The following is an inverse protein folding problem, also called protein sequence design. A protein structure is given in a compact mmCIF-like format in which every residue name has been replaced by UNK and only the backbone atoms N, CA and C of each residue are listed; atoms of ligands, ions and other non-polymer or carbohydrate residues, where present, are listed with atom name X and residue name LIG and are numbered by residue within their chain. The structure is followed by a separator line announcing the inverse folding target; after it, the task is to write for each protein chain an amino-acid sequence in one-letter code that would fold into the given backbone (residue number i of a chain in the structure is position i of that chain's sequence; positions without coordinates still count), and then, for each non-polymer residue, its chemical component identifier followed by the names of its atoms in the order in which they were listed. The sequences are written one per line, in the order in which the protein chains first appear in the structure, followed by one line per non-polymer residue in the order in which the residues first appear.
data_IF_134517240026
#
_entry.id   IF_134517240026
#
_cell.length_a   1.000
_cell.length_b   1.000
_cell.length_c   1.000
_cell.angle_alpha   90.00
_cell.angle_beta   90.00
_cell.angle_gamma   90.00
#
_symmetry.space_group_name_H-M   'P 1'
#
loop_
_entity.id
_entity.type
_entity.pdbx_description
1 polymer ?
#
# COMPACT_ATOMS: atom_id res chain seq x y z
N UNK A 1 -26.18 46.10 -17.18
CA UNK A 1 -24.96 45.44 -17.27
C UNK A 1 -23.80 45.40 -15.87
N UNK A 2 -24.00 44.40 -15.09
CA UNK A 2 -23.14 44.51 -13.72
C UNK A 2 -22.98 43.04 -13.35
N UNK A 3 -22.02 42.44 -13.71
CA UNK A 3 -21.65 40.95 -13.73
C UNK A 3 -21.11 40.85 -12.08
N UNK A 4 -21.34 40.31 -11.18
CA UNK A 4 -21.49 40.32 -9.55
C UNK A 4 -20.48 38.59 -9.99
N UNK A 5 -19.41 39.48 -9.96
CA UNK A 5 -17.84 38.30 -9.42
C UNK A 5 -17.92 38.12 -7.90
N UNK A 6 -18.49 37.36 -7.31
CA UNK A 6 -18.40 36.67 -6.29
C UNK A 6 -17.09 36.34 -6.24
N UNK A 7 -15.68 36.56 -5.89
CA UNK A 7 -14.59 36.52 -5.24
C UNK A 7 -14.67 35.47 -4.23
N UNK A 8 -14.70 34.22 -4.82
CA UNK A 8 -14.64 32.99 -3.41
C UNK A 8 -13.20 32.61 -3.75
N UNK A 9 -12.38 33.82 -3.24
CA UNK A 9 -11.38 33.20 -2.92
C UNK A 9 -10.96 31.76 -2.47
N UNK A 10 -10.16 30.97 -3.06
CA UNK A 10 -10.03 29.52 -2.72
C UNK A 10 -8.99 29.53 -1.33
N UNK A 11 -9.46 30.03 -0.17
CA UNK A 11 -8.73 29.88 0.67
C UNK A 11 -7.80 28.19 1.23
N UNK A 12 -7.27 27.75 0.41
CA UNK A 12 -7.13 26.35 0.58
C UNK A 12 -6.40 26.39 2.11
N UNK A 13 -8.06 25.97 2.68
CA UNK A 13 -6.95 25.78 4.31
C UNK A 13 -6.20 24.65 4.64
N UNK A 14 -4.93 25.30 4.85
CA UNK A 14 -3.85 24.24 4.67
C UNK A 14 -4.46 23.15 6.38
N UNK A 15 -5.06 23.48 6.60
CA UNK A 15 -5.41 22.63 8.23
C UNK A 15 -7.30 22.30 7.78
N UNK A 16 -7.55 21.20 7.59
CA UNK A 16 -9.14 21.00 7.75
C UNK A 16 -9.97 21.37 8.78
N UNK A 17 -9.31 21.59 10.00
CA UNK A 17 -9.84 22.17 11.08
C UNK A 17 -9.98 23.66 11.29
N UNK A 18 -9.18 23.90 10.24
CA UNK A 18 -9.49 25.66 9.89
C UNK A 18 -11.15 26.06 9.09
N UNK A 19 -11.53 24.93 8.83
CA UNK A 19 -12.98 24.91 7.78
C UNK A 19 -14.30 25.71 8.97
N UNK A 20 -15.11 26.10 8.28
CA UNK A 20 -16.50 26.34 9.19
C UNK A 20 -16.69 24.88 9.21
N UNK A 21 -17.50 24.25 10.74
CA UNK A 21 -18.03 22.80 11.03
C UNK A 21 -19.60 22.61 10.09
N UNK A 22 -19.93 23.27 9.28
CA UNK A 22 -20.88 22.51 8.32
C UNK A 22 -20.22 22.06 6.82
N UNK A 23 -18.68 22.68 6.53
CA UNK A 23 -18.26 22.62 5.44
C UNK A 23 -17.27 21.29 5.71
N UNK A 24 -17.04 21.14 7.30
CA UNK A 24 -16.31 19.83 7.57
C UNK A 24 -17.12 19.22 7.37
N UNK A 25 -17.99 19.00 7.97
CA UNK A 25 -19.02 17.92 8.34
C UNK A 25 -19.67 17.41 7.03
N UNK A 26 -19.89 18.04 6.09
CA UNK A 26 -19.86 17.64 4.74
C UNK A 26 -18.70 17.11 3.57
N UNK A 27 -17.54 17.59 4.00
CA UNK A 27 -16.21 16.91 3.89
C UNK A 27 -16.28 15.55 4.15
N UNK A 28 -16.41 15.26 5.93
CA UNK A 28 -16.34 14.01 6.20
C UNK A 28 -17.52 12.79 5.52
N UNK A 29 -18.34 13.53 5.24
CA UNK A 29 -19.38 12.93 5.10
C UNK A 29 -19.17 12.07 3.32
N UNK A 30 -18.83 12.87 2.97
CA UNK A 30 -18.65 12.46 1.51
C UNK A 30 -16.69 11.74 1.21
N UNK A 31 -16.03 11.87 2.15
CA UNK A 31 -14.74 11.11 2.16
C UNK A 31 -15.06 9.87 2.60
N UNK A 32 -16.28 9.98 3.60
CA UNK A 32 -17.17 8.41 4.42
C UNK A 32 -17.44 7.41 2.71
N UNK A 33 -18.51 8.23 2.55
CA UNK A 33 -19.20 7.73 0.96
C UNK A 33 -18.07 7.43 -0.04
N UNK A 34 -17.52 8.00 0.00
CA UNK A 34 -16.21 7.39 -1.08
C UNK A 34 -15.43 6.24 -0.73
N UNK A 35 -14.99 6.79 0.54
CA UNK A 35 -14.34 5.53 1.29
C UNK A 35 -14.83 3.94 0.76
N UNK A 36 -16.74 3.97 1.03
CA UNK A 36 -17.73 2.94 1.09
C UNK A 36 -17.72 2.20 -0.34
N UNK A 37 -17.83 3.13 -1.16
CA UNK A 37 -17.79 3.39 -2.27
C UNK A 37 -16.29 1.98 -3.11
N UNK A 38 -15.31 2.91 -3.39
CA UNK A 38 -14.37 2.25 -2.74
C UNK A 38 -13.75 0.84 -2.53
N UNK A 39 -14.25 1.07 -1.38
CA UNK A 39 -14.27 -0.38 -0.69
C UNK A 39 -15.30 -1.75 -1.44
N UNK A 40 -16.14 -1.12 -1.48
CA UNK A 40 -17.07 -1.96 -2.20
C UNK A 40 -16.62 -2.71 -3.94
N UNK A 41 -16.02 -1.42 -4.47
CA UNK A 41 -15.27 -1.89 -5.84
C UNK A 41 -14.34 -2.81 -5.24
N UNK A 42 -13.70 -2.53 -4.51
CA UNK A 42 -12.04 -3.68 -4.25
C UNK A 42 -12.53 -4.66 -4.03
N UNK A 43 -13.82 -4.81 -3.21
CA UNK A 43 -14.44 -6.37 -2.58
C UNK A 43 -15.10 -6.85 -3.40
N UNK A 44 -15.99 -6.21 -4.64
CA UNK A 44 -16.35 -7.27 -5.61
C UNK A 44 -14.90 -7.78 -6.64
N UNK A 45 -13.83 -7.18 -6.52
CA UNK A 45 -12.62 -7.90 -7.54
C UNK A 45 -11.86 -8.62 -6.89
N UNK A 46 -11.88 -9.06 -5.86
CA UNK A 46 -11.09 -9.89 -4.35
C UNK A 46 -11.94 -11.39 -5.13
N UNK A 47 -11.04 -12.27 -5.01
CA UNK A 47 -11.61 -13.75 -4.78
C UNK A 47 -11.15 -14.50 -3.68
N UNK A 48 -11.88 -14.69 -2.97
CA UNK A 48 -11.33 -15.95 -1.84
C UNK A 48 -10.34 -17.20 -2.16
N UNK A 49 -9.66 -17.15 -1.02
CA UNK A 49 -8.71 -18.49 -1.59
C UNK A 49 -7.70 -17.82 -2.85
N UNK A 50 -7.96 -16.73 -3.67
CA UNK A 50 -7.02 -16.75 -4.42
C UNK A 50 -6.05 -15.38 -4.03
N UNK A 51 -7.13 -14.12 -3.77
CA UNK A 51 -6.64 -12.98 -3.54
C UNK A 51 -6.32 -12.78 -2.06
N UNK A 52 -7.41 -13.39 -1.07
CA UNK A 52 -7.32 -13.36 0.13
C UNK A 52 -7.99 -14.17 0.85
N UNK A 53 -7.06 -14.61 2.10
CA UNK A 53 -8.11 -15.44 2.79
C UNK A 53 -7.13 -16.30 4.29
N UNK A 54 -7.41 -16.84 4.91
CA UNK A 54 -6.93 -17.55 6.39
C UNK A 54 -5.88 -18.96 5.79
N UNK A 55 -4.57 -18.67 5.84
CA UNK A 55 -3.91 -19.66 6.07
C UNK A 55 -3.94 -21.04 7.16
N UNK A 56 -4.35 -22.18 6.88
CA UNK A 56 -4.31 -23.78 7.90
C UNK A 56 -2.94 -23.48 8.47
N UNK A 57 -3.31 -23.26 10.02
CA UNK A 57 -1.31 -23.37 10.76
C UNK A 57 -2.31 -24.82 11.90
N UNK A 58 -1.10 -25.43 11.99
CA UNK A 58 -0.87 -25.87 13.33
C UNK A 58 -2.05 -25.84 14.20
N UNK A 59 -2.14 -24.69 14.78
CA UNK A 59 -2.72 -24.42 16.24
C UNK A 59 -4.03 -23.17 15.62
N UNK A 60 -4.59 -23.55 14.47
CA UNK A 60 -6.06 -23.41 13.87
C UNK A 60 -5.47 -22.43 12.51
N UNK A 61 -6.88 -21.99 12.12
CA UNK A 61 -6.74 -20.77 10.94
C UNK A 61 -6.10 -19.79 11.01
N UNK A 62 -5.16 -18.78 10.36
CA UNK A 62 -4.47 -18.13 11.00
C UNK A 62 -5.23 -16.47 10.62
N UNK A 63 -5.49 -15.35 11.40
CA UNK A 63 -5.86 -14.34 10.91
C UNK A 63 -6.21 -14.25 9.88
N UNK A 64 -7.32 -13.34 9.04
CA UNK A 64 -7.55 -13.23 7.38
C UNK A 64 -6.38 -12.33 7.30
N UNK A 65 -6.14 -12.82 5.78
CA UNK A 65 -5.36 -11.58 5.25
C UNK A 65 -4.89 -11.78 3.62
N UNK A 66 -4.04 -10.63 3.19
CA UNK A 66 -4.61 -10.17 2.08
C UNK A 66 -2.82 -11.06 1.57
N UNK A 67 -3.24 -12.08 0.53
CA UNK A 67 -2.60 -12.45 -0.37
C UNK A 67 -1.57 -11.54 -1.22
N UNK A 68 -0.36 -12.34 -2.22
CA UNK A 68 0.31 -11.65 -2.91
C UNK A 68 -0.42 -11.22 -3.90
N UNK A 69 -0.99 -12.08 -5.08
CA UNK A 69 -2.12 -11.27 -5.89
C UNK A 69 -3.20 -10.23 -5.46
N UNK A 70 -3.74 -10.31 -4.06
CA UNK A 70 -4.68 -9.18 -3.97
C UNK A 70 -4.14 -8.28 -3.49
N UNK A 71 -2.67 -8.12 -2.97
CA UNK A 71 -2.10 -6.81 -2.62
C UNK A 71 -1.95 -6.13 -4.64
N UNK A 72 -1.13 -7.04 -5.25
CA UNK A 72 -0.96 -6.46 -6.91
C UNK A 72 -2.16 -6.11 -7.11
N UNK A 73 -3.44 -6.60 -7.28
CA UNK A 73 -4.46 -6.56 -7.52
C UNK A 73 -5.07 -4.85 -7.28
N UNK A 74 -5.06 -4.80 -5.77
CA UNK A 74 -5.47 -3.58 -5.48
C UNK A 74 -4.50 -2.38 -5.93
N UNK A 75 -3.16 -2.68 -6.14
CA UNK A 75 -2.24 -1.69 -6.45
C UNK A 75 -2.30 -1.39 -8.18
N UNK A 76 -3.07 -2.55 -8.96
CA UNK A 76 -3.13 -2.47 -10.28
C UNK A 76 -4.58 -1.23 -10.41
N UNK A 77 -5.52 -2.05 -9.44
CA UNK A 77 -6.78 -0.90 -9.08
C UNK A 77 -7.09 0.96 -9.59
N UNK A 78 -5.78 0.62 -8.31
CA UNK A 78 -5.61 1.84 -8.10
C UNK A 78 -4.61 2.97 -9.18
N UNK A 79 -4.05 2.29 -10.04
CA UNK A 79 -3.29 2.96 -10.85
C UNK A 79 -2.45 3.47 -9.90
N UNK A 80 -2.02 1.89 -9.14
CA UNK A 80 -0.41 2.70 -8.41
C UNK A 80 0.93 1.11 -8.31
N UNK A 81 1.57 1.91 -8.59
CA UNK A 81 2.79 1.05 -9.33
C UNK A 81 3.66 0.75 -7.88
N UNK A 82 3.81 -0.49 -7.82
CA UNK A 82 5.11 -0.77 -6.97
C UNK A 82 6.44 -0.99 -7.49
N UNK A 83 7.53 -0.12 -6.43
CA UNK A 83 8.82 -0.18 -6.79
C UNK A 83 9.55 -0.39 -5.70
N UNK A 84 10.93 -1.12 -6.05
CA UNK A 84 11.33 -1.11 -4.98
C UNK A 84 13.31 -1.02 -5.01
N UNK A 85 13.15 0.07 -4.70
CA UNK A 85 14.47 0.63 -5.28
C UNK A 85 16.11 -0.62 -4.64
N UNK A 86 15.59 -1.06 -3.56
CA UNK A 86 17.06 -2.07 -2.76
C UNK A 86 17.02 -3.01 -2.98
N UNK A 87 16.14 -3.83 -4.12
CA UNK A 87 16.70 -5.12 -4.91
C UNK A 87 17.73 -5.05 -5.69
N UNK A 88 18.24 -3.80 -6.42
CA UNK A 88 18.85 -3.75 -7.28
C UNK A 88 20.52 -3.85 -6.28
N UNK A 89 20.61 -3.53 -5.27
CA UNK A 89 21.86 -4.13 -4.22
C UNK A 89 22.16 -5.34 -4.17
N UNK A 90 20.61 -5.67 -3.91
CA UNK A 90 20.41 -7.21 -3.50
C UNK A 90 20.91 -8.25 -4.66
N UNK A 91 20.64 -7.77 -5.62
CA UNK A 91 21.31 -8.49 -6.46
C UNK A 91 22.53 -8.76 -6.87
N UNK A 92 22.93 -8.02 -6.96
CA UNK A 92 24.60 -7.37 -6.75
C UNK A 92 25.14 -7.92 -5.94
N UNK A 93 24.58 -8.07 -4.43
CA UNK A 93 25.61 -8.84 -3.51
C UNK A 93 25.18 -10.26 -3.98
N UNK A 94 24.42 -10.80 -4.63
CA UNK A 94 23.92 -12.38 -4.58
C UNK A 94 25.19 -12.45 -5.51
N UNK A 95 25.47 -11.93 -6.57
CA UNK A 95 25.99 -11.62 -7.97
C UNK A 95 27.60 -12.11 -7.28
N UNK A 96 27.94 -11.35 -6.45
CA UNK A 96 29.11 -11.16 -5.91
C UNK A 96 29.66 -12.25 -4.62
N UNK A 97 28.73 -13.40 -4.66
CA UNK A 97 28.34 -14.27 -3.65
C UNK A 97 28.09 -14.17 -1.47
N UNK A 98 27.94 -12.50 -1.67
CA UNK A 98 27.23 -12.25 -0.68
C UNK A 98 25.92 -12.92 -0.30
N UNK A 99 25.92 -13.68 0.65
CA UNK A 99 24.21 -13.87 1.26
C UNK A 99 23.66 -13.60 2.40
N UNK A 100 23.40 -12.38 2.03
CA UNK A 100 22.89 -11.74 3.45
C UNK A 100 22.06 -12.94 5.05
N UNK A 101 22.82 -12.53 6.20
CA UNK A 101 21.86 -13.21 7.21
C UNK A 101 20.48 -12.59 6.86
N UNK A 102 20.12 -11.16 6.75
CA UNK A 102 19.01 -10.65 6.61
C UNK A 102 18.39 -10.17 5.57
N UNK A 103 17.61 -9.49 5.08
CA UNK A 103 16.98 -9.58 3.67
C UNK A 103 16.63 -8.54 4.52
N UNK A 104 16.28 -7.51 4.00
CA UNK A 104 15.73 -5.97 4.14
C UNK A 104 15.23 -5.29 2.61
N UNK A 105 13.47 -5.12 2.31
CA UNK A 105 13.13 -4.73 0.85
C UNK A 105 12.89 -3.29 1.59
N UNK A 106 12.96 -2.06 0.87
CA UNK A 106 12.00 -0.94 0.67
C UNK A 106 11.17 -0.81 -0.43
N UNK A 107 9.89 -0.55 -0.03
CA UNK A 107 9.13 -0.49 -1.03
C UNK A 107 8.62 1.38 -1.13
N UNK A 108 8.31 1.59 -2.64
CA UNK A 108 7.55 2.79 -2.64
C UNK A 108 6.60 2.77 -3.59
N UNK A 109 5.55 2.67 -3.53
CA UNK A 109 3.95 3.35 -4.03
C UNK A 109 3.95 4.69 -4.60
N UNK A 110 4.09 4.51 -5.89
CA UNK A 110 4.33 5.46 -6.88
C UNK A 110 2.58 5.51 -7.72
N UNK A 111 2.41 6.97 -8.15
CA UNK A 111 1.35 7.01 -9.12
C UNK A 111 1.76 7.39 -10.32
N UNK A 112 0.44 7.60 -11.37
CA UNK A 112 1.23 7.30 -13.01
C UNK A 112 2.06 8.29 -13.15
N UNK A 113 1.90 8.98 -12.35
CA UNK A 113 3.34 10.47 -12.98
C UNK A 113 4.93 10.53 -12.18
N UNK A 114 4.72 8.87 -11.31
CA UNK A 114 6.06 8.85 -11.25
C UNK A 114 6.30 9.12 -9.07
N UNK A 115 5.41 10.20 -8.66
CA UNK A 115 5.99 11.01 -7.07
C UNK A 115 5.19 9.81 -6.39
N UNK A 116 6.05 9.66 -5.27
CA UNK A 116 5.89 8.35 -4.40
C UNK A 116 4.87 9.12 -3.56
N UNK A 117 3.81 8.50 -3.19
CA UNK A 117 2.44 8.15 -2.40
C UNK A 117 2.43 7.71 -1.22
N UNK A 118 3.20 6.53 -1.23
CA UNK A 118 4.07 6.35 0.10
C UNK A 118 5.20 5.14 0.19
N UNK A 119 5.66 5.17 1.18
CA UNK A 119 7.35 4.29 1.35
C UNK A 119 6.32 2.79 2.66
N UNK A 120 7.42 1.47 2.59
CA UNK A 120 7.10 0.82 3.37
C UNK A 120 8.29 -0.07 3.41
N UNK A 121 9.08 -0.54 4.47
CA UNK A 121 9.68 -1.59 4.55
C UNK A 121 9.54 -2.91 5.36
N UNK A 122 9.65 -3.92 4.56
CA UNK A 122 9.83 -5.37 4.97
C UNK A 122 10.75 -6.04 5.12
N UNK A 123 11.26 -6.76 6.57
CA UNK A 123 12.50 -7.26 6.77
C UNK A 123 12.29 -8.51 7.39
N UNK A 124 13.40 -10.09 6.86
CA UNK A 124 13.33 -11.02 7.02
C UNK A 124 14.52 -11.73 7.54
N UNK A 125 15.20 -12.77 8.44
CA UNK A 125 16.43 -13.47 8.63
C UNK A 125 16.14 -14.58 7.82
N UNK A 126 17.23 -14.93 7.25
CA UNK A 126 17.17 -16.18 6.22
C UNK A 126 17.36 -17.45 7.25
N UNK A 127 17.87 -17.29 8.55
CA UNK A 127 18.19 -18.32 9.58
C UNK A 127 17.06 -18.96 9.60
N UNK A 128 16.02 -18.06 9.93
CA UNK A 128 14.43 -18.39 10.75
C UNK A 128 13.64 -19.43 9.39
N UNK A 129 14.12 -19.17 7.94
CA UNK A 129 13.68 -19.73 7.07
C UNK A 129 14.28 -21.21 6.17
N UNK A 130 15.27 -21.33 7.14
CA UNK A 130 16.58 -22.73 6.73
C UNK A 130 17.23 -22.46 5.42
N UNK A 131 17.66 -21.15 5.11
CA UNK A 131 18.23 -20.58 3.91
C UNK A 131 17.18 -20.45 2.90
N UNK A 132 15.91 -20.26 2.50
CA UNK A 132 15.34 -20.34 1.51
C UNK A 132 15.82 -19.00 1.27
N UNK A 133 16.02 -18.55 -0.51
CA UNK A 133 16.28 -17.26 -0.69
C UNK A 133 15.00 -16.79 -1.25
N UNK A 134 14.06 -17.58 -1.46
CA UNK A 134 12.78 -16.86 -1.97
C UNK A 134 11.68 -16.26 -1.31
N UNK A 135 12.53 -16.14 0.01
CA UNK A 135 11.68 -15.82 0.88
C UNK A 135 12.01 -14.33 0.60
N UNK A 136 12.53 -13.44 0.00
CA UNK A 136 12.82 -12.19 -0.98
C UNK A 136 11.13 -11.82 -1.33
N UNK A 137 10.40 -12.81 -2.35
CA UNK A 137 9.03 -12.34 -1.95
C UNK A 137 8.17 -12.07 -1.14
N UNK A 138 8.65 -12.62 0.38
CA UNK A 138 7.73 -12.80 1.64
C UNK A 138 8.12 -11.57 2.08
N UNK A 139 9.42 -11.00 1.81
CA UNK A 139 10.02 -9.86 2.35
C UNK A 139 9.02 -8.07 1.75
N UNK A 140 9.42 -8.68 0.16
CA UNK A 140 8.34 -8.00 -0.78
C UNK A 140 7.09 -7.24 -0.28
N UNK A 141 6.62 -8.58 -0.15
CA UNK A 141 5.16 -8.81 0.75
C UNK A 141 4.72 -7.81 1.56
N UNK A 142 5.44 -8.14 2.84
CA UNK A 142 5.08 -7.64 4.01
C UNK A 142 5.64 -6.06 3.76
N UNK A 143 6.86 -5.35 3.15
CA UNK A 143 6.87 -4.04 2.18
C UNK A 143 6.27 -3.08 1.78
N UNK A 144 5.02 -3.78 1.37
CA UNK A 144 3.55 -3.31 0.47
C UNK A 144 2.41 -3.25 1.44
N UNK A 145 2.69 -4.35 2.30
CA UNK A 145 1.77 -4.32 3.47
C UNK A 145 1.73 -3.19 4.58
N UNK A 146 2.48 -2.68 4.76
CA UNK A 146 3.21 -1.87 6.08
C UNK A 146 4.21 -0.76 5.39
N UNK A 147 3.40 0.55 5.10
CA UNK A 147 3.69 1.52 4.99
C UNK A 147 4.11 2.05 6.57
N UNK A 148 4.76 2.76 6.54
CA UNK A 148 4.97 3.87 7.71
C UNK A 148 4.44 5.01 7.72
#
# INVERSE_FOLDING_TARGET
MAIVIDDESTNLAINPLDTPTTVFKNDLARRSENRQLLLNWIRSSLKEGIDYGSIPTKRGPSKPSLFKPGAEKICGMLGITVHFPSLKETEQAFLQGLIPEYVMVRCELKNIHGQTLADGVGARSLKQDYGDINKFKMAEKSAILIPY
#
